data_IF_251643182506
#
_entry.id   IF_251643182506
#
_cell.length_a   1.000
_cell.length_b   1.000
_cell.length_c   1.000
_cell.angle_alpha   90.00
_cell.angle_beta   90.00
_cell.angle_gamma   90.00
#
_symmetry.space_group_name_H-M   'P 1'
#
loop_
_entity.id
_entity.type
_entity.pdbx_description
1 polymer ?
#
# COMPACT_ATOMS: atom_id res chain seq x y z
N UNK A 1 9.75 -0.55 7.72
CA UNK A 1 9.50 -0.42 6.72
C UNK A 1 9.34 -0.80 5.37
N UNK A 2 8.14 -1.25 5.75
CA UNK A 2 7.29 -2.30 4.98
C UNK A 2 7.08 -1.63 3.86
N UNK A 3 6.42 -0.30 3.92
CA UNK A 3 5.43 0.12 2.33
C UNK A 3 6.70 0.92 1.81
N UNK A 4 7.93 1.31 2.34
CA UNK A 4 8.90 1.95 1.50
C UNK A 4 10.06 0.86 0.50
N UNK A 5 10.02 -0.41 1.41
CA UNK A 5 11.22 -0.92 0.65
C UNK A 5 12.72 -0.33 0.73
N UNK A 6 13.65 -0.81 0.81
CA UNK A 6 14.99 -0.55 0.53
C UNK A 6 15.56 0.37 -0.45
N UNK A 7 14.20 0.23 -1.57
CA UNK A 7 14.19 0.83 -3.10
C UNK A 7 13.80 2.54 -2.79
N UNK A 8 13.00 2.18 -1.99
CA UNK A 8 12.52 3.89 -1.57
C UNK A 8 12.75 4.62 -0.62
N UNK A 9 13.42 4.16 0.82
CA UNK A 9 14.00 4.72 1.76
C UNK A 9 14.39 3.76 2.23
N UNK A 10 16.00 4.39 2.74
CA UNK A 10 17.25 3.75 3.78
C UNK A 10 16.90 4.65 5.15
N UNK A 11 16.37 3.49 5.69
CA UNK A 11 16.35 4.00 7.60
C UNK A 11 17.59 4.68 8.37
N UNK A 12 18.57 3.41 7.56
CA UNK A 12 19.95 3.71 8.43
C UNK A 12 20.79 5.00 7.73
N UNK A 13 20.54 5.72 6.66
CA UNK A 13 21.15 6.81 6.13
C UNK A 13 20.58 8.35 6.99
N UNK A 14 19.78 7.86 8.05
CA UNK A 14 18.78 9.02 8.74
C UNK A 14 18.51 8.47 9.86
N UNK A 15 19.82 7.79 10.76
CA UNK A 15 20.32 7.14 11.82
C UNK A 15 19.39 6.47 12.98
N UNK A 16 18.45 5.52 12.11
CA UNK A 16 17.92 4.11 12.63
C UNK A 16 18.86 2.82 12.93
N UNK A 17 18.94 2.62 14.08
CA UNK A 17 19.47 1.23 14.63
C UNK A 17 19.17 0.09 14.04
N UNK A 18 17.80 0.10 14.01
CA UNK A 18 16.74 -1.53 13.61
C UNK A 18 16.09 -1.16 12.53
N UNK A 19 16.22 -1.92 11.35
CA UNK A 19 15.08 -1.98 10.04
C UNK A 19 13.99 -3.22 10.42
N UNK A 20 12.55 -3.03 10.62
CA UNK A 20 11.69 -4.24 10.21
C UNK A 20 11.56 -4.23 8.83
N UNK A 21 11.20 -5.46 8.00
CA UNK A 21 10.30 -5.50 6.80
C UNK A 21 9.36 -6.65 7.15
N UNK A 22 8.06 -6.62 6.82
CA UNK A 22 7.64 -7.70 5.89
C UNK A 22 7.64 -8.01 5.04
N UNK A 23 8.30 -9.18 4.88
CA UNK A 23 8.36 -10.04 3.75
C UNK A 23 7.55 -10.34 2.36
N UNK A 24 5.95 -10.27 3.58
CA UNK A 24 4.84 -10.85 2.89
C UNK A 24 4.16 -9.91 2.07
N UNK A 25 4.92 -8.60 1.75
CA UNK A 25 4.48 -7.41 1.21
C UNK A 25 5.07 -7.35 -0.08
N UNK A 26 6.09 -6.19 -0.59
CA UNK A 26 6.84 -5.78 -1.42
C UNK A 26 8.13 -6.85 -1.86
N UNK A 27 8.56 -6.85 -0.76
CA UNK A 27 9.79 -8.08 -0.84
C UNK A 27 9.24 -9.43 -1.54
N UNK A 28 8.43 -9.60 -0.91
CA UNK A 28 8.00 -11.00 -2.43
C UNK A 28 7.30 -11.37 -3.01
N UNK A 29 6.08 -10.01 -2.86
CA UNK A 29 5.36 -9.03 -4.10
C UNK A 29 4.61 -9.78 -4.60
N UNK A 30 4.53 -11.11 -4.84
CA UNK A 30 3.66 -11.80 -5.52
C UNK A 30 2.08 -12.84 -4.55
N UNK A 31 2.01 -12.30 -3.28
CA UNK A 31 0.97 -12.77 -2.43
C UNK A 31 0.72 -14.48 -2.34
N UNK A 32 2.54 -14.46 -1.85
CA UNK A 32 2.58 -16.36 -2.03
C UNK A 32 3.56 -16.59 -0.85
N UNK A 33 4.02 -15.70 -0.08
CA UNK A 33 5.04 -15.74 1.18
C UNK A 33 4.60 -14.96 2.31
N UNK A 34 4.67 -15.71 3.71
CA UNK A 34 4.79 -14.79 4.71
C UNK A 34 5.68 -14.79 5.54
N UNK A 35 5.89 -13.63 6.13
CA UNK A 35 6.85 -13.72 7.03
C UNK A 35 7.99 -12.31 7.06
N UNK A 36 8.59 -12.26 7.74
CA UNK A 36 9.40 -10.64 8.07
C UNK A 36 11.04 -10.48 8.01
N UNK A 37 11.65 -10.03 8.16
CA UNK A 37 13.23 -9.34 8.13
C UNK A 37 13.56 -8.28 9.16
N UNK A 38 14.22 -8.60 9.75
CA UNK A 38 15.01 -7.46 10.68
C UNK A 38 16.85 -7.41 10.38
N UNK A 39 16.94 -6.05 10.25
CA UNK A 39 18.65 -5.83 10.05
C UNK A 39 18.94 -4.92 10.79
N UNK A 40 20.20 -4.84 11.12
CA UNK A 40 21.05 -3.80 12.01
C UNK A 40 22.43 -3.73 11.37
N UNK A 41 23.02 -2.40 11.88
CA UNK A 41 24.18 -2.71 11.63
C UNK A 41 25.03 -2.68 13.27
N UNK A 42 24.36 -2.75 13.98
CA UNK A 42 25.00 -3.25 15.58
C UNK A 42 25.04 -4.58 15.88
N UNK A 43 26.27 -5.31 16.62
CA UNK A 43 26.83 -6.25 16.55
C UNK A 43 26.02 -7.40 17.80
N UNK A 44 26.03 -6.43 18.41
CA UNK A 44 25.22 -6.79 19.98
C UNK A 44 23.77 -7.44 20.03
N UNK A 45 23.17 -6.06 19.30
CA UNK A 45 21.56 -6.10 18.79
C UNK A 45 21.65 -7.49 18.09
N UNK A 46 22.62 -7.69 17.18
CA UNK A 46 22.32 -8.50 16.00
C UNK A 46 22.17 -9.95 16.86
N UNK A 47 23.24 -9.99 17.74
CA UNK A 47 23.16 -11.47 18.26
C UNK A 47 22.21 -11.32 19.74
N UNK A 48 21.64 -10.86 20.41
CA UNK A 48 20.30 -10.90 20.57
C UNK A 48 19.38 -11.20 19.95
N UNK A 49 19.00 -10.33 18.84
CA UNK A 49 18.02 -11.08 17.88
C UNK A 49 17.99 -12.22 17.46
N UNK A 50 19.22 -12.99 17.30
CA UNK A 50 19.31 -13.72 16.93
C UNK A 50 19.40 -15.22 18.10
N UNK A 51 19.64 -14.85 18.87
CA UNK A 51 18.96 -15.42 20.84
C UNK A 51 17.29 -15.82 20.61
N UNK A 52 16.92 -14.61 20.34
CA UNK A 52 15.36 -14.21 20.50
C UNK A 52 14.38 -15.45 19.11
N UNK A 53 15.39 -15.43 18.25
CA UNK A 53 14.74 -16.07 17.53
C UNK A 53 14.89 -17.25 17.20
N UNK A 54 16.18 -17.64 18.06
CA UNK A 54 16.48 -19.16 18.60
C UNK A 54 15.87 -19.66 19.56
N UNK A 55 15.02 -18.91 20.32
CA UNK A 55 14.58 -19.10 21.81
C UNK A 55 13.37 -19.23 21.07
N UNK A 56 12.19 -18.41 20.65
CA UNK A 56 10.83 -18.70 20.12
C UNK A 56 10.87 -19.01 18.97
N UNK A 57 11.53 -19.72 18.40
CA UNK A 57 11.20 -20.98 17.16
C UNK A 57 10.55 -19.38 16.15
N UNK A 58 10.86 -18.23 15.77
CA UNK A 58 10.33 -17.66 15.16
C UNK A 58 10.83 -17.46 13.60
N UNK A 59 11.10 -18.69 13.56
CA UNK A 59 11.95 -18.98 11.87
C UNK A 59 10.86 -19.11 10.55
N UNK A 60 11.10 -18.07 9.67
CA UNK A 60 10.61 -18.38 8.52
C UNK A 60 10.67 -19.49 7.77
N UNK A 61 9.77 -20.52 7.31
CA UNK A 61 9.83 -21.35 6.20
C UNK A 61 10.93 -21.31 5.06
N UNK A 62 12.07 -22.55 5.30
CA UNK A 62 13.01 -22.72 3.76
C UNK A 62 12.05 -22.07 2.93
N UNK A 63 10.54 -22.68 2.41
CA UNK A 63 10.10 -22.40 1.37
C UNK A 63 9.60 -20.79 0.72
N UNK A 64 9.03 -20.36 1.94
CA UNK A 64 9.00 -18.96 2.47
C UNK A 64 10.26 -17.99 2.30
N UNK A 65 11.51 -18.55 3.04
CA UNK A 65 12.72 -17.47 2.45
C UNK A 65 13.15 -18.19 0.90
N UNK A 66 13.01 -19.03 0.80
CA UNK A 66 13.29 -18.99 -1.16
C UNK A 66 12.21 -18.11 -2.26
N UNK A 67 11.24 -18.40 -1.64
CA UNK A 67 10.19 -16.90 -2.25
C UNK A 67 10.43 -15.46 -1.95
N UNK A 68 10.17 -15.19 -0.99
CA UNK A 68 11.17 -14.01 0.01
C UNK A 68 12.36 -13.70 -1.08
N UNK A 69 13.51 -14.34 -1.15
CA UNK A 69 14.85 -14.30 -1.72
C UNK A 69 14.66 -14.14 -2.89
N UNK A 70 13.88 -14.75 -4.01
CA UNK A 70 13.13 -14.99 -5.54
C UNK A 70 12.77 -13.17 -5.93
N UNK A 71 11.74 -12.88 -4.69
CA UNK A 71 10.97 -11.65 -4.50
C UNK A 71 12.11 -10.65 -4.86
N UNK A 72 13.10 -10.30 -4.09
CA UNK A 72 14.06 -9.77 -3.70
C UNK A 72 15.09 -9.46 -5.29
N UNK A 73 15.02 -10.28 -5.63
CA UNK A 73 15.91 -10.05 -7.33
C UNK A 73 14.92 -9.14 -8.42
N UNK A 74 13.79 -9.38 -7.96
CA UNK A 74 12.90 -7.66 -8.91
C UNK A 74 12.45 -6.82 -8.26
N UNK A 75 12.67 -6.28 -7.07
CA UNK A 75 12.21 -5.90 -5.93
C UNK A 75 12.50 -4.25 -6.99
N UNK A 76 13.41 -4.09 -7.17
CA UNK A 76 13.79 -2.42 -7.64
C UNK A 76 13.08 -2.04 -8.92
N UNK A 77 12.82 -3.15 -10.37
CA UNK A 77 11.89 -2.90 -11.18
C UNK A 77 10.63 -2.82 -10.76
N UNK A 78 10.01 -3.21 -10.02
CA UNK A 78 8.83 -3.74 -9.36
C UNK A 78 8.11 -2.81 -8.63
N UNK A 79 9.15 -2.05 -7.67
CA UNK A 79 9.18 -0.41 -7.17
C UNK A 79 9.05 0.50 -7.78
N UNK A 80 9.51 0.58 -9.16
CA UNK A 80 9.77 1.93 -10.15
C UNK A 80 8.29 1.71 -10.80
N UNK A 81 7.71 0.52 -11.22
CA UNK A 81 6.46 0.28 -11.86
C UNK A 81 5.62 0.75 -10.76
N UNK A 82 5.30 0.09 -10.09
CA UNK A 82 4.46 -0.01 -8.98
C UNK A 82 4.21 1.93 -8.44
N UNK A 83 5.63 2.62 -8.23
CA UNK A 83 5.19 4.17 -8.33
C UNK A 83 4.90 5.04 -9.14
N UNK A 84 5.47 4.17 -10.72
CA UNK A 84 4.69 5.20 -11.65
C UNK A 84 3.38 4.89 -11.60
N UNK A 85 2.70 3.79 -11.85
CA UNK A 85 1.26 3.74 -11.79
C UNK A 85 0.84 4.29 -10.65
N UNK A 86 0.87 4.23 -9.52
CA UNK A 86 0.39 4.89 -8.72
C UNK A 86 0.69 6.26 -8.73
N UNK A 87 1.41 7.35 -8.73
CA UNK A 87 1.48 8.47 -9.57
C UNK A 87 0.55 8.87 -10.26
N UNK A 88 0.42 8.25 -11.47
CA UNK A 88 -0.09 8.50 -12.80
C UNK A 88 -1.90 8.50 -12.21
N UNK A 89 -2.50 7.25 -11.60
CA UNK A 89 -3.61 6.79 -11.08
C UNK A 89 -3.74 7.91 -10.07
N UNK A 90 -2.91 8.42 -8.92
CA UNK A 90 -3.19 9.51 -8.25
C UNK A 90 -3.77 11.15 -8.63
N UNK A 91 -2.58 11.53 -9.56
CA UNK A 91 -2.95 12.29 -10.77
C UNK A 91 -4.41 12.15 -11.04
N UNK A 92 -4.93 10.91 -11.24
CA UNK A 92 -6.14 10.89 -12.25
C UNK A 92 -7.25 10.94 -11.60
N UNK A 93 -7.46 10.74 -10.47
CA UNK A 93 -8.15 10.53 -9.31
C UNK A 93 -8.29 12.03 -8.71
N UNK A 94 -6.97 13.13 -8.71
CA UNK A 94 -7.19 14.25 -7.84
C UNK A 94 -7.98 15.21 -9.05
N UNK A 95 -7.92 14.80 -9.99
CA UNK A 95 -8.86 15.73 -11.35
C UNK A 95 -10.28 15.08 -11.76
N UNK A 96 -10.70 14.00 -10.72
CA UNK A 96 -12.01 13.66 -11.15
C UNK A 96 -12.75 14.63 -10.08
N UNK A 97 -14.01 14.42 -10.81
CA UNK A 97 -15.09 15.23 -9.70
C UNK A 97 -15.74 14.55 -9.08
N UNK A 98 -16.02 12.84 -9.23
CA UNK A 98 -15.96 11.89 -8.62
C UNK A 98 -15.07 12.04 -6.95
N UNK A 99 -13.83 12.39 -6.49
CA UNK A 99 -12.99 12.35 -5.54
C UNK A 99 -13.02 13.77 -4.87
N UNK A 100 -12.89 13.57 -3.55
CA UNK A 100 -13.32 14.91 -2.82
C UNK A 100 -11.56 15.17 -1.99
N UNK A 101 -11.21 14.28 -1.84
CA UNK A 101 -9.03 14.28 -1.45
C UNK A 101 -8.44 12.60 -1.98
N UNK A 102 -7.30 12.95 -2.49
CA UNK A 102 -6.42 11.81 -2.67
C UNK A 102 -5.17 12.32 -2.03
N UNK A 103 -4.39 11.22 -1.03
CA UNK A 103 -3.83 11.22 -0.32
C UNK A 103 -2.16 10.25 -1.16
N UNK A 104 -1.38 10.84 -1.92
CA UNK A 104 -0.29 10.12 -1.92
C UNK A 104 1.11 11.44 -2.09
N UNK A 105 1.88 10.62 -1.30
CA UNK A 105 3.16 11.04 -0.92
C UNK A 105 3.99 12.15 -2.29
N UNK A 106 3.74 11.07 -3.18
CA UNK A 106 4.09 12.23 -5.13
C UNK A 106 3.34 13.53 -5.42
N UNK A 107 2.13 13.67 -4.70
CA UNK A 107 1.37 15.28 -5.19
C UNK A 107 2.26 16.04 -4.13
N UNK A 108 2.26 17.50 -4.60
CA UNK A 108 2.47 18.45 -4.38
C UNK A 108 1.35 19.07 -3.04
N UNK A 109 0.57 19.04 -3.42
CA UNK A 109 -0.45 18.99 -2.21
C UNK A 109 -0.66 17.78 -1.06
N UNK A 110 0.16 16.71 -1.03
CA UNK A 110 0.12 15.87 0.41
C UNK A 110 0.75 16.77 1.48
N UNK A 111 0.32 16.97 2.35
CA UNK A 111 0.70 18.12 3.71
C UNK A 111 2.51 17.51 4.20
N UNK A 112 2.71 16.45 3.39
CA UNK A 112 3.85 16.15 4.26
C UNK A 112 5.32 15.80 2.94
N UNK A 113 5.15 16.07 1.53
CA UNK A 113 5.78 16.44 0.61
C UNK A 113 7.01 16.53 0.28
N UNK A 114 7.27 17.81 1.18
CA UNK A 114 8.57 18.29 1.04
C UNK A 114 9.81 16.96 1.91
N UNK A 115 9.03 16.13 3.02
CA UNK A 115 9.98 15.81 3.67
C UNK A 115 10.16 14.42 3.13
N UNK A 116 8.73 13.89 1.88
CA UNK A 116 8.77 12.53 1.62
C UNK A 116 9.60 13.07 0.40
N UNK A 117 10.10 14.38 -0.26
CA UNK A 117 11.06 14.25 -1.08
C UNK A 117 12.47 14.33 -0.88
N UNK A 118 12.53 14.53 0.34
CA UNK A 118 14.03 14.36 1.09
C UNK A 118 14.72 12.70 1.93
N UNK A 119 13.21 12.21 1.97
CA UNK A 119 13.82 11.18 2.47
C UNK A 119 13.41 9.50 1.38
N UNK A 120 12.73 9.98 0.24
CA UNK A 120 12.22 8.74 -0.52
C UNK A 120 12.61 8.96 -1.96
N UNK A 121 13.31 7.88 -2.55
CA UNK A 121 13.67 8.10 -4.20
C UNK A 121 12.51 7.92 -5.07
N UNK A 122 11.23 7.05 -4.67
CA UNK A 122 10.20 6.56 -5.26
C UNK A 122 9.19 7.22 -4.15
N UNK A 123 8.26 7.05 -4.67
CA UNK A 123 7.10 7.30 -4.00
C UNK A 123 5.68 6.31 -3.24
N UNK A 124 6.29 5.28 -4.41
CA UNK A 124 5.88 3.94 -3.51
C UNK A 124 4.26 3.29 -4.45
N UNK A 125 3.85 2.47 -4.15
CA UNK A 125 3.02 2.25 -4.52
C UNK A 125 1.15 2.06 -3.86
N UNK A 126 1.25 2.49 -2.66
CA UNK A 126 0.12 3.10 -1.80
C UNK A 126 -0.26 4.29 -1.97
N UNK A 127 -1.67 4.64 -2.18
CA UNK A 127 -2.43 5.48 -2.23
C UNK A 127 -3.93 5.70 -1.30
N UNK A 128 -4.05 6.68 -1.13
CA UNK A 128 -5.76 6.37 -0.39
C UNK A 128 -6.34 7.96 -0.96
N UNK A 129 -7.92 7.65 -1.02
CA UNK A 129 -8.38 9.02 -1.19
C UNK A 129 -10.01 8.47 -0.72
N UNK A 130 -10.70 9.60 -1.00
CA UNK A 130 -12.42 9.91 -0.45
C UNK A 130 -12.92 10.26 -1.32
N UNK A 131 -14.20 9.11 -1.44
CA UNK A 131 -15.19 9.91 -3.28
C UNK A 131 -16.27 10.54 -2.30
N UNK A 132 -16.84 11.78 -3.19
CA UNK A 132 -17.52 12.76 -3.44
C UNK A 132 -18.91 11.80 -2.84
N UNK A 133 -19.94 12.92 -2.12
CA UNK A 133 -21.10 12.51 -1.17
C UNK A 133 -21.75 11.89 -2.65
N UNK A 134 -21.81 11.90 -4.05
CA UNK A 134 -22.91 11.34 -4.49
C UNK A 134 -22.62 10.07 -5.06
N UNK A 135 -21.28 9.47 -4.73
CA UNK A 135 -20.75 8.12 -4.88
C UNK A 135 -21.41 7.15 -3.98
N UNK A 136 -21.65 6.41 -4.43
CA UNK A 136 -22.30 4.98 -3.61
C UNK A 136 -20.75 3.83 -3.89
N UNK A 137 -20.01 3.84 -2.71
CA UNK A 137 -18.92 3.10 -2.91
C UNK A 137 -18.95 1.78 -2.12
N UNK A 138 -20.07 1.08 -2.52
CA UNK A 138 -20.38 -0.63 -2.09
C UNK A 138 -20.77 -0.76 -4.17
N UNK A 139 -21.78 -0.16 -4.85
CA UNK A 139 -21.33 -0.14 -6.06
C UNK A 139 -19.82 0.05 -6.93
N UNK A 140 -19.45 0.76 -6.64
CA UNK A 140 -17.81 1.18 -6.73
C UNK A 140 -16.93 -0.12 -6.73
N UNK A 141 -16.92 -0.15 -5.44
CA UNK A 141 -16.28 -2.01 -5.40
C UNK A 141 -17.28 -2.94 -6.05
N UNK A 142 -18.29 -3.24 -6.24
CA UNK A 142 -18.99 -4.07 -7.31
C UNK A 142 -18.38 -3.73 -8.94
N UNK A 143 -18.26 -2.98 -8.99
CA UNK A 143 -18.04 -2.51 -10.58
C UNK A 143 -16.97 -2.76 -11.21
N UNK A 144 -15.73 -2.36 -10.30
CA UNK A 144 -14.45 -2.74 -10.35
C UNK A 144 -14.15 -4.14 -10.95
N UNK A 145 -13.55 -4.42 -12.03
CA UNK A 145 -13.16 -5.34 -12.92
C UNK A 145 -11.53 -6.08 -12.30
N UNK A 146 -10.32 -4.95 -12.53
CA UNK A 146 -9.33 -5.51 -12.08
C UNK A 146 -8.27 -4.92 -10.73
N UNK A 147 -9.05 -4.33 -10.17
CA UNK A 147 -9.05 -3.85 -8.25
C UNK A 147 -9.82 -5.35 -8.02
N UNK A 148 -8.77 -6.09 -6.83
CA UNK A 148 -9.12 -6.94 -6.25
C UNK A 148 -9.79 -6.83 -5.03
N UNK A 149 -10.85 -6.53 -4.85
CA UNK A 149 -11.22 -6.30 -3.15
C UNK A 149 -11.10 -7.40 -2.05
N UNK A 150 -9.52 -7.09 -1.41
CA UNK A 150 -8.91 -7.60 -0.48
C UNK A 150 -8.29 -6.40 0.49
N UNK A 151 -7.70 -7.21 1.42
CA UNK A 151 -6.58 -6.80 2.34
C UNK A 151 -5.24 -7.44 1.86
N UNK A 152 -4.23 -6.27 2.51
CA UNK A 152 -2.64 -6.60 2.23
C UNK A 152 -2.14 -5.68 1.30
N UNK A 153 -0.91 -5.75 0.55
CA UNK A 153 -0.48 -4.50 -0.04
C UNK A 153 0.95 -5.14 -0.74
N UNK A 154 1.19 -4.47 -1.68
CA UNK A 154 2.92 -4.85 -2.32
C UNK A 154 2.68 -5.75 -3.24
N UNK A 155 1.53 -6.51 -3.95
CA UNK A 155 1.49 -7.64 -4.73
C UNK A 155 1.52 -6.94 -5.90
N UNK A 156 1.61 -7.89 -6.76
CA UNK A 156 1.63 -7.58 -8.46
C UNK A 156 0.84 -7.32 -9.10
N UNK A 157 -0.65 -7.33 -8.30
CA UNK A 157 -2.08 -7.30 -8.84
C UNK A 157 -2.74 -5.82 -7.63
N UNK A 158 -3.53 -5.29 -8.07
CA UNK A 158 -4.16 -3.91 -7.47
C UNK A 158 -5.25 -4.65 -6.62
N UNK A 159 -5.04 -4.01 -5.47
CA UNK A 159 -5.80 -4.28 -4.71
C UNK A 159 -6.63 -3.29 -3.88
N UNK A 160 -7.97 -3.11 -3.64
CA UNK A 160 -8.54 -1.94 -3.01
C UNK A 160 -9.23 -2.16 -1.71
N UNK A 161 -9.46 -1.55 -0.93
CA UNK A 161 -10.02 -2.38 0.56
C UNK A 161 -10.33 -0.37 1.32
N UNK A 162 -11.58 -0.79 2.54
CA UNK A 162 -12.32 0.17 3.44
C UNK A 162 -11.48 -0.14 4.47
N UNK A 163 -10.16 0.61 5.02
CA UNK A 163 -9.68 -0.16 6.27
C UNK A 163 -10.08 -0.43 7.90
N UNK A 164 -11.17 0.77 7.70
CA UNK A 164 -12.03 0.82 8.61
C UNK A 164 -12.73 -0.34 9.40
N UNK A 165 -13.31 -0.51 7.85
CA UNK A 165 -14.13 -2.36 8.06
C UNK A 165 -13.56 -3.34 7.88
N UNK A 166 -12.01 -3.83 7.18
CA UNK A 166 -11.62 -4.79 6.96
C UNK A 166 -10.08 -4.81 7.54
N UNK A 167 -9.71 -3.92 7.87
CA UNK A 167 -7.86 -4.39 8.70
C UNK A 167 -8.25 -4.12 10.21
N UNK A 168 -8.64 -2.71 10.32
CA UNK A 168 -8.38 -1.76 11.44
C UNK A 168 -9.41 -2.09 12.86
N UNK A 169 -10.18 -3.19 13.16
CA UNK A 169 -10.85 -3.13 14.38
C UNK A 169 -10.12 -3.39 15.31
N UNK A 170 -8.93 -3.84 15.24
CA UNK A 170 -7.75 -3.94 16.67
C UNK A 170 -7.06 -1.98 17.24
N UNK A 171 -7.57 -0.93 16.15
CA UNK A 171 -7.44 0.08 16.55
C UNK A 171 -9.01 1.19 16.69
N UNK A 172 -9.96 0.65 16.81
CA UNK A 172 -11.02 0.89 16.69
C UNK A 172 -11.27 1.66 18.27
N UNK A 173 -11.41 3.07 18.25
CA UNK A 173 -11.83 3.73 19.61
C UNK A 173 -10.26 4.58 19.83
N UNK A 174 -9.12 4.18 18.88
CA UNK A 174 -7.93 5.18 19.49
C UNK A 174 -7.62 5.94 18.16
N UNK A 175 -6.48 7.14 18.82
CA UNK A 175 -6.25 8.05 17.83
C UNK A 175 -5.74 7.33 16.37
N UNK A 176 -5.13 6.00 16.02
CA UNK A 176 -4.97 5.55 14.59
C UNK A 176 -5.95 4.96 14.55
N UNK A 177 -7.52 5.53 14.76
CA UNK A 177 -8.57 4.63 14.30
C UNK A 177 -8.47 5.50 12.55
N UNK A 178 -8.66 4.66 11.33
CA UNK A 178 -8.72 4.51 9.99
C UNK A 178 -10.26 5.27 9.94
N UNK A 179 -10.31 6.05 9.24
CA UNK A 179 -11.67 6.76 8.82
C UNK A 179 -12.95 6.07 7.93
N UNK A 180 -14.06 5.66 8.79
CA UNK A 180 -14.90 4.65 7.76
C UNK A 180 -15.35 5.09 6.56
N UNK A 181 -14.64 6.28 5.94
CA UNK A 181 -15.03 6.60 4.52
C UNK A 181 -13.91 6.69 3.50
N UNK A 182 -12.68 6.14 4.18
CA UNK A 182 -11.55 5.94 3.56
C UNK A 182 -11.38 5.15 2.69
N UNK A 183 -10.80 5.03 1.14
CA UNK A 183 -10.64 3.98 0.81
C UNK A 183 -9.00 3.89 0.19
N UNK A 184 -8.61 2.93 0.21
CA UNK A 184 -6.63 2.46 0.26
C UNK A 184 -6.68 1.48 -1.37
N UNK A 185 -5.59 1.91 -2.12
CA UNK A 185 -5.35 1.09 -2.90
C UNK A 185 -3.78 0.91 -3.06
N UNK A 186 -3.25 -0.47 -3.09
CA UNK A 186 -2.28 -1.28 -3.22
C UNK A 186 -2.24 -0.99 -4.85
N UNK A 187 -1.25 -0.37 -5.63
CA UNK A 187 -1.23 -0.31 -7.29
C UNK A 187 -0.64 -1.48 -7.35
N UNK A 188 -0.90 -1.98 -8.53
CA UNK A 188 -0.29 -3.15 -8.78
C UNK A 188 0.62 -2.98 -10.18
N UNK A 189 1.12 -3.90 -10.97
CA UNK A 189 1.90 -3.82 -12.09
C UNK A 189 1.17 -4.12 -13.10
N UNK A 190 -0.18 -3.84 -13.35
CA UNK A 190 -1.20 -3.59 -14.42
C UNK A 190 -0.67 -2.58 -15.34
N UNK A 191 -1.44 -3.05 -16.13
CA UNK A 191 -1.22 -1.38 -17.83
C UNK A 191 -2.28 -0.41 -16.69
N UNK A 192 -1.33 0.78 -16.61
CA UNK A 192 -2.00 1.68 -16.10
C UNK A 192 -3.30 2.43 -16.71
N UNK A 193 -3.49 2.07 -18.05
CA UNK A 193 -4.65 3.23 -18.87
C UNK A 193 -5.97 2.27 -18.35
N UNK A 194 -5.47 0.99 -18.77
CA UNK A 194 -6.86 -0.32 -18.42
C UNK A 194 -6.94 0.03 -16.70
N UNK A 195 -6.01 -0.08 -15.73
CA UNK A 195 -6.96 0.37 -14.25
C UNK A 195 -6.93 1.62 -14.45
N UNK A 196 -7.18 2.81 -14.78
CA UNK A 196 -7.58 3.99 -15.20
C UNK A 196 -9.22 4.05 -15.74
N UNK A 197 -9.28 3.34 -16.78
CA UNK A 197 -10.08 2.84 -17.25
C UNK A 197 -11.01 2.37 -16.49
N UNK A 198 -10.76 1.25 -15.45
CA UNK A 198 -11.89 0.67 -14.68
C UNK A 198 -12.28 1.33 -13.67
N UNK A 199 -11.27 1.97 -13.26
CA UNK A 199 -11.68 3.21 -11.92
C UNK A 199 -12.54 3.79 -12.49
N UNK A 200 -12.59 4.41 -13.76
CA UNK A 200 -13.65 6.08 -14.13
C UNK A 200 -14.84 5.08 -14.66
N UNK A 201 -14.73 3.88 -15.39
CA UNK A 201 -15.73 3.35 -15.54
C UNK A 201 -16.45 3.11 -13.95
N UNK A 202 -16.23 2.60 -13.41
CA UNK A 202 -16.66 2.16 -11.79
C UNK A 202 -17.06 3.17 -11.22
N UNK A 203 -16.26 4.36 -11.29
CA UNK A 203 -16.94 5.90 -10.54
C UNK A 203 -18.17 6.29 -11.17
N UNK A 204 -18.53 6.33 -12.60
CA UNK A 204 -19.21 6.97 -13.38
C UNK A 204 -20.48 5.84 -12.87
N UNK A 205 -20.30 4.56 -13.20
CA UNK A 205 -21.72 3.38 -12.75
C UNK A 205 -22.12 3.59 -11.47
N UNK A 206 -21.13 4.66 -10.61
CA UNK A 206 -21.82 4.28 -8.87
C UNK A 206 -22.31 5.67 -8.40
N UNK A 207 -22.82 6.66 -9.37
CA UNK A 207 -23.34 7.59 -8.88
C UNK A 207 -24.74 7.23 -8.36
N UNK A 208 -25.23 8.04 -7.54
CA UNK A 208 -26.44 7.60 -7.05
C UNK A 208 -27.50 8.71 -7.90
N UNK A 209 -28.51 7.40 -7.91
CA UNK A 209 -29.84 8.26 -8.44
C UNK A 209 -30.33 9.10 -7.77
N UNK A 210 -31.12 10.11 -8.34
CA UNK A 210 -31.72 11.37 -7.70
C UNK A 210 -32.96 10.98 -6.34
N UNK A 211 -33.22 9.82 -6.43
CA UNK A 211 -34.32 9.44 -5.73
C UNK A 211 -33.70 8.63 -4.56
N UNK A 212 -32.08 8.34 -4.63
CA UNK A 212 -31.78 7.77 -3.53
C UNK A 212 -31.00 8.83 -2.25
N UNK A 213 -30.59 10.37 -2.74
CA UNK A 213 -30.21 11.03 -2.19
C UNK A 213 -31.30 11.80 -1.12
N UNK A 214 -32.48 11.34 -0.71
CA UNK A 214 -33.69 11.89 -0.42
C UNK A 214 -34.11 11.40 1.35
N UNK A 215 -33.20 9.91 1.59
CA UNK A 215 -33.21 9.50 2.57
C UNK A 215 -31.75 9.45 3.41
#
# INVERSE_FOLDING_TARGET
>A
STFSTPFITRPFEHGVDIIMHSTTKYIGGHSDTLGGVVVTNNSEVHEFLHLVQKASGAVMSPFDAYLAQRGLYTLGPRIQMHSKNAHQLAEYLLNSEHIKEVRYPGLTNFKNHEIAVKQMDYFGGMLSFYTEDHIDDQKLFSNLDLYKLAVSLGGVESLIEVPSLMTHDSAAGTDAEAPDDLIRISVGLENIEDLISDMDRSLTASIKSLDESKK
#
